data_IF_924191775060
#
_entry.id   IF_924191775060
#
_cell.length_a   1.000
_cell.length_b   1.000
_cell.length_c   1.000
_cell.angle_alpha   90.00
_cell.angle_beta   90.00
_cell.angle_gamma   90.00
#
_symmetry.space_group_name_H-M   'P 1'
#
loop_
_entity.id
_entity.type
_entity.pdbx_description
1 polymer ?
#
# COMPACT_ATOMS: atom_id res chain seq x y z
N UNK A 1 18.97 -12.43 2.49
CA UNK A 1 18.28 -11.56 1.97
C UNK A 1 17.34 -10.84 2.62
N UNK A 2 16.84 -9.71 2.70
CA UNK A 2 16.29 -8.89 3.16
C UNK A 2 15.21 -8.22 1.63
N UNK A 3 13.52 -8.60 2.34
CA UNK A 3 12.69 -8.49 1.74
C UNK A 3 11.66 -7.23 2.04
N UNK A 4 11.65 -5.75 1.36
CA UNK A 4 10.86 -4.96 1.91
C UNK A 4 9.22 -5.46 1.02
N UNK A 5 8.28 -4.99 1.64
CA UNK A 5 6.81 -5.57 0.70
C UNK A 5 6.05 -3.88 1.11
N UNK A 6 5.64 -3.16 0.51
CA UNK A 6 4.14 -2.34 0.46
C UNK A 6 2.96 -2.63 1.18
N UNK A 7 2.31 -2.00 1.63
CA UNK A 7 0.84 -2.47 2.32
C UNK A 7 -0.17 -2.58 0.66
N UNK A 8 -0.09 -0.91 0.55
CA UNK A 8 -1.24 0.10 -0.35
C UNK A 8 -0.89 -0.97 -1.55
N UNK A 9 -1.94 -1.36 -2.77
CA UNK A 9 -2.04 -1.87 -3.63
C UNK A 9 -1.22 -3.18 -3.74
N UNK A 10 -0.32 -4.11 -3.04
CA UNK A 10 0.14 -5.06 -2.98
C UNK A 10 -0.55 -6.09 -2.33
N UNK A 11 -0.79 -5.24 -0.63
CA UNK A 11 -1.33 -6.18 0.49
C UNK A 11 -2.79 -6.26 0.24
N UNK A 12 -2.92 -4.79 0.43
CA UNK A 12 -4.56 -4.15 0.38
C UNK A 12 -4.93 -3.45 -0.83
N UNK A 13 -6.25 -4.09 -1.09
CA UNK A 13 -6.96 -3.53 -2.15
C UNK A 13 -7.65 -2.07 -2.20
N UNK A 14 -6.84 -1.47 -1.40
CA UNK A 14 -7.17 0.12 -1.29
C UNK A 14 -7.68 0.90 -3.02
N UNK A 15 -7.43 0.82 -4.13
CA UNK A 15 -7.58 0.71 -5.58
C UNK A 15 -9.28 0.48 -5.29
N UNK A 16 -9.55 -0.74 -4.95
CA UNK A 16 -11.39 -1.25 -5.12
C UNK A 16 -11.65 -0.75 -3.99
N UNK A 17 -11.55 -0.42 -3.20
CA UNK A 17 -12.03 0.24 -1.49
C UNK A 17 -12.61 1.49 -1.88
N UNK A 18 -11.84 2.33 -2.34
CA UNK A 18 -11.85 4.19 -2.42
C UNK A 18 -12.50 4.02 -3.85
N UNK A 19 -12.45 2.79 -5.20
CA UNK A 19 -13.33 3.02 -6.13
C UNK A 19 -14.78 2.88 -5.94
N UNK A 20 -14.94 1.66 -5.08
CA UNK A 20 -16.68 1.24 -4.49
C UNK A 20 -17.22 1.91 -4.03
N UNK A 21 -16.86 2.70 -2.49
CA UNK A 21 -17.42 3.52 -1.93
C UNK A 21 -17.32 5.06 -2.55
N UNK A 22 -16.56 5.53 -3.28
CA UNK A 22 -17.06 6.45 -4.12
C UNK A 22 -18.20 6.51 -4.90
N UNK A 23 -18.54 4.95 -5.64
CA UNK A 23 -19.39 4.99 -6.18
C UNK A 23 -20.66 4.83 -5.15
N UNK A 24 -20.44 4.30 -4.13
CA UNK A 24 -21.83 4.12 -3.31
C UNK A 24 -22.40 5.75 -2.62
N UNK A 25 -21.22 6.30 -2.15
CA UNK A 25 -21.67 7.67 -1.60
C UNK A 25 -21.51 8.56 -2.56
N UNK A 26 -21.03 8.81 -3.80
CA UNK A 26 -21.20 9.94 -5.07
C UNK A 26 -21.85 9.09 -5.89
N UNK A 27 -22.99 8.52 -6.59
CA UNK A 27 -23.07 7.98 -7.22
C UNK A 27 -23.90 8.53 -8.88
N UNK A 28 -23.63 10.04 -8.79
CA UNK A 28 -23.68 11.29 -9.68
C UNK A 28 -22.03 10.95 -10.68
N UNK A 29 -21.02 10.08 -10.12
CA UNK A 29 -19.50 10.09 -10.18
C UNK A 29 -19.51 8.66 -11.00
N UNK A 30 -20.52 7.73 -10.69
CA UNK A 30 -19.70 6.83 -10.59
C UNK A 30 -19.48 6.40 -12.49
N UNK A 31 -19.43 7.18 -13.18
CA UNK A 31 -19.54 6.74 -14.68
C UNK A 31 -18.31 7.50 -15.36
N UNK A 32 -17.62 8.41 -14.36
CA UNK A 32 -16.45 9.41 -14.42
C UNK A 32 -15.19 9.00 -13.71
N UNK A 33 -15.17 7.28 -12.78
CA UNK A 33 -14.13 7.09 -12.59
C UNK A 33 -13.79 6.20 -13.21
N UNK A 34 -12.67 6.36 -13.39
CA UNK A 34 -11.29 6.14 -14.52
C UNK A 34 -10.36 4.36 -13.58
N UNK A 35 -9.69 3.81 -14.60
CA UNK A 35 -8.68 2.49 -13.66
C UNK A 35 -7.70 3.64 -13.72
N UNK A 36 -7.01 3.66 -12.47
CA UNK A 36 -5.86 4.04 -12.52
C UNK A 36 -4.77 3.49 -12.71
N UNK A 37 -3.73 4.62 -13.21
CA UNK A 37 -2.64 3.38 -13.84
C UNK A 37 -1.61 4.10 -13.34
N UNK A 38 -1.83 4.97 -12.13
CA UNK A 38 -0.78 5.46 -10.99
C UNK A 38 -1.29 6.42 -10.06
N UNK A 39 -0.65 6.12 -8.83
CA UNK A 39 -1.28 6.96 -7.68
C UNK A 39 -1.58 8.37 -7.88
N UNK A 40 -2.13 9.15 -9.21
CA UNK A 40 -2.57 10.56 -9.62
C UNK A 40 -3.89 10.32 -9.55
N UNK A 41 -4.52 11.36 -8.69
CA UNK A 41 -5.55 11.68 -8.37
C UNK A 41 -6.83 11.99 -9.28
N UNK A 42 -6.46 13.16 -10.41
CA UNK A 42 -6.84 13.31 -11.63
C UNK A 42 -7.02 12.54 -12.47
N UNK A 43 -5.86 11.24 -12.98
CA UNK A 43 -6.30 10.14 -13.57
C UNK A 43 -7.54 9.42 -13.29
N UNK A 44 -7.49 9.16 -11.58
CA UNK A 44 -8.40 8.31 -11.07
C UNK A 44 -9.79 8.93 -10.76
N UNK A 45 -9.86 10.17 -10.45
CA UNK A 45 -11.06 10.64 -9.97
C UNK A 45 -11.39 12.21 -10.64
N UNK A 46 -11.23 11.89 -11.62
CA UNK A 46 -11.02 13.73 -12.30
C UNK A 46 -12.37 14.65 -12.08
N UNK A 47 -13.27 14.12 -11.16
CA UNK A 47 -14.05 15.39 -11.08
C UNK A 47 -14.16 15.85 -9.65
N UNK A 48 -13.42 15.54 -9.16
CA UNK A 48 -12.33 16.47 -7.24
C UNK A 48 -11.25 16.95 -7.81
N UNK A 49 -10.77 18.53 -7.53
CA UNK A 49 -9.01 18.73 -7.23
C UNK A 49 -9.03 17.34 -6.19
N UNK A 50 -7.32 17.81 -6.28
CA UNK A 50 -6.34 16.81 -5.90
C UNK A 50 -6.47 16.98 -4.15
N UNK A 51 -6.80 17.94 -3.91
CA UNK A 51 -7.02 18.79 -2.67
C UNK A 51 -8.07 18.11 -1.66
N UNK A 52 -9.50 18.24 -2.72
CA UNK A 52 -10.49 17.12 -2.55
C UNK A 52 -10.70 16.10 -2.37
N UNK A 53 -9.90 14.91 -3.09
CA UNK A 53 -9.74 13.59 -2.73
C UNK A 53 -8.67 13.26 -1.99
N UNK A 54 -7.83 14.18 -1.44
CA UNK A 54 -6.92 13.94 -0.69
C UNK A 54 -7.94 14.12 0.93
N UNK A 55 -8.47 15.29 0.70
CA UNK A 55 -9.18 15.24 2.33
C UNK A 55 -10.26 14.47 2.29
N UNK A 56 -11.22 14.51 1.04
CA UNK A 56 -12.07 12.55 1.44
C UNK A 56 -11.93 11.68 1.79
N UNK A 57 -10.01 10.97 1.09
CA UNK A 57 -9.55 9.95 1.43
C UNK A 57 -8.73 9.56 2.57
N UNK A 58 -8.28 10.87 3.31
CA UNK A 58 -7.16 11.00 4.57
C UNK A 58 -7.72 11.14 5.70
N UNK A 59 -8.95 12.09 5.44
CA UNK A 59 -9.43 12.85 6.04
C UNK A 59 -10.40 12.02 6.93
N UNK A 60 -11.43 12.59 6.27
CA UNK A 60 -12.87 12.52 5.79
C UNK A 60 -13.26 11.02 5.91
N UNK A 61 -12.75 9.71 5.29
CA UNK A 61 -13.05 8.56 5.52
C UNK A 61 -11.68 7.60 5.04
N UNK A 62 -10.79 7.88 6.16
CA UNK A 62 -9.54 7.12 6.18
C UNK A 62 -9.61 5.83 7.54
N UNK A 63 -10.44 5.67 8.31
CA UNK A 63 -11.09 4.47 8.87
C UNK A 63 -11.49 3.56 7.91
N UNK A 64 -12.19 3.92 6.67
CA UNK A 64 -13.00 3.14 5.75
C UNK A 64 -11.77 2.59 5.00
N UNK A 65 -10.97 3.48 4.82
CA UNK A 65 -10.11 2.84 3.48
C UNK A 65 -8.68 2.54 4.00
N UNK A 66 -8.42 2.96 5.24
CA UNK A 66 -7.01 2.20 6.10
C UNK A 66 -6.91 1.51 6.91
N UNK A 67 -8.80 1.43 7.97
CA UNK A 67 -9.08 0.60 8.79
C UNK A 67 -9.15 -0.86 8.12
N UNK A 68 -9.55 -1.99 9.27
CA UNK A 68 -10.03 -3.28 9.05
C UNK A 68 -10.89 -3.48 7.99
N UNK A 69 -12.07 -2.72 6.98
CA UNK A 69 -12.76 -2.90 6.92
C UNK A 69 -12.63 -3.12 5.18
N UNK A 70 -11.53 -2.46 4.99
CA UNK A 70 -10.70 -2.46 3.40
C UNK A 70 -10.63 -4.13 3.37
N UNK A 71 -10.81 -4.29 2.06
CA UNK A 71 -10.14 -5.97 1.58
C UNK A 71 -8.85 -6.17 1.62
N UNK A 72 -8.57 -7.38 1.79
CA UNK A 72 -6.68 -7.63 1.10
C UNK A 72 -6.81 -8.13 -0.21
N UNK A 73 -5.94 -7.70 -1.46
CA UNK A 73 -5.63 -7.82 -2.60
C UNK A 73 -6.23 -9.74 -2.99
N UNK A 74 -7.29 -9.87 -3.36
CA UNK A 74 -7.40 -11.48 -3.96
C UNK A 74 -6.05 -12.59 -3.64
N UNK A 75 -6.26 -13.59 -3.22
CA UNK A 75 -5.42 -14.53 -2.63
C UNK A 75 -3.99 -13.73 -2.16
N UNK A 76 -3.56 -12.67 -1.79
CA UNK A 76 -2.62 -11.89 -0.92
C UNK A 76 -2.54 -12.46 0.33
N UNK A 77 -3.19 -12.58 1.12
CA UNK A 77 -3.59 -13.59 2.90
C UNK A 77 -2.74 -15.61 2.28
N UNK A 78 -2.74 -15.94 1.14
CA UNK A 78 -2.40 -16.79 1.16
C UNK A 78 -0.93 -17.07 0.94
N UNK A 79 -0.84 -16.02 -0.15
CA UNK A 79 0.56 -15.83 -0.79
C UNK A 79 1.66 -15.04 0.14
N UNK A 80 1.13 -14.52 1.10
CA UNK A 80 1.89 -14.39 2.13
C UNK A 80 2.68 -15.27 3.13
N UNK A 81 1.07 -16.23 3.25
CA UNK A 81 1.62 -17.46 4.50
C UNK A 81 2.99 -18.14 3.72
N UNK A 82 2.01 -18.42 2.75
CA UNK A 82 3.54 -19.06 1.70
C UNK A 82 5.15 -18.35 1.69
N UNK A 83 4.79 -16.96 1.13
CA UNK A 83 6.50 -16.56 1.41
C UNK A 83 7.00 -15.93 2.50
N UNK A 84 6.09 -16.51 3.58
CA UNK A 84 6.81 -16.21 4.82
C UNK A 84 7.44 -17.15 5.45
N UNK A 85 6.89 -18.41 5.42
CA UNK A 85 7.23 -19.69 5.37
C UNK A 85 8.61 -20.13 4.32
N UNK A 86 8.40 -19.62 3.13
CA UNK A 86 9.45 -19.68 2.30
C UNK A 86 10.92 -18.77 3.09
N UNK A 87 10.46 -17.72 3.53
CA UNK A 87 11.70 -16.71 3.87
C UNK A 87 12.26 -17.48 5.16
N UNK A 88 11.61 -17.82 6.19
CA UNK A 88 12.12 -18.61 7.44
C UNK A 88 12.72 -19.69 7.11
N UNK A 89 12.60 -20.63 6.36
CA UNK A 89 13.30 -22.18 5.61
C UNK A 89 14.30 -21.73 4.78
N UNK A 90 14.27 -20.36 4.49
CA UNK A 90 15.96 -20.26 3.67
C UNK A 90 16.31 -19.05 4.25
N UNK A 91 16.21 -18.82 5.41
CA UNK A 91 16.97 -17.39 6.41
C UNK A 91 16.74 -16.14 5.52
N UNK A 92 15.50 -15.74 4.88
CA UNK A 92 15.51 -14.66 4.89
C UNK A 92 14.48 -13.84 5.63
N UNK A 93 14.49 -12.46 5.45
CA UNK A 93 13.63 -11.61 6.14
C UNK A 93 13.00 -10.59 5.40
N UNK A 94 11.36 -10.76 6.18
CA UNK A 94 10.25 -9.38 5.69
C UNK A 94 10.27 -8.29 6.25
N UNK A 95 10.15 -7.25 5.67
CA UNK A 95 9.96 -5.81 6.27
C UNK A 95 8.57 -4.99 5.33
N UNK A 96 7.78 -4.71 6.20
CA UNK A 96 6.74 -3.66 5.80
C UNK A 96 7.12 -2.74 5.40
N UNK A 97 7.35 -2.09 3.93
CA UNK A 97 7.62 -0.53 4.09
C UNK A 97 6.74 -0.06 3.46
N UNK A 98 5.78 0.46 3.85
CA UNK A 98 4.76 1.74 3.57
C UNK A 98 5.04 2.93 3.23
N UNK A 99 4.34 3.76 2.91
CA UNK A 99 4.19 5.11 2.71
C UNK A 99 2.83 6.14 3.74
N UNK A 100 2.62 5.63 4.64
CA UNK A 100 1.44 5.84 5.38
C UNK A 100 1.38 7.35 6.52
N UNK A 101 0.20 8.03 6.24
CA UNK A 101 0.31 9.34 7.17
C UNK A 101 0.24 8.83 8.62
N UNK A 102 0.45 9.63 9.43
CA UNK A 102 0.78 9.25 10.72
C UNK A 102 -0.90 8.64 11.65
N UNK A 103 -1.98 9.38 11.14
CA UNK A 103 -2.96 9.17 11.98
C UNK A 103 -3.90 7.37 10.90
N UNK A 104 -3.45 7.33 10.08
CA UNK A 104 -3.75 6.37 9.39
C UNK A 104 -2.47 4.72 9.46
N UNK A 105 -1.38 4.98 10.92
CA UNK A 105 -0.29 3.78 11.07
C UNK A 105 -1.07 3.01 11.88
N UNK A 106 -1.82 3.42 12.84
CA UNK A 106 -2.37 2.42 13.87
C UNK A 106 -3.74 2.11 12.97
N UNK A 107 -4.32 2.33 12.23
CA UNK A 107 -5.34 1.39 11.46
C UNK A 107 -4.56 0.57 10.23
N UNK A 108 -3.49 1.00 10.02
CA UNK A 108 -3.05 -0.11 9.10
C UNK A 108 -2.56 -1.37 9.81
N UNK A 109 -1.70 -0.86 11.18
CA UNK A 109 -1.27 -1.95 11.62
C UNK A 109 -2.60 -2.95 12.40
N UNK A 110 -3.58 -2.00 12.53
CA UNK A 110 -4.99 -2.99 12.95
C UNK A 110 -5.70 -4.21 11.50
N UNK A 111 -5.30 -3.60 10.70
CA UNK A 111 -5.45 -4.20 9.27
C UNK A 111 -4.46 -5.09 9.03
N UNK A 112 -3.27 -5.25 9.40
CA UNK A 112 -2.84 -5.86 9.22
C UNK A 112 -2.91 -7.60 10.16
N UNK A 113 -2.92 -6.78 11.36
CA UNK A 113 -3.62 -7.93 12.42
C UNK A 113 -4.83 -8.86 11.62
N UNK A 114 -5.62 -7.97 11.53
CA UNK A 114 -7.01 -8.39 11.23
C UNK A 114 -6.88 -9.57 10.24
N UNK A 115 -6.14 -9.66 8.60
CA UNK A 115 -5.62 -9.93 7.99
C UNK A 115 -4.80 -11.15 7.60
N UNK A 116 -4.23 -11.47 8.73
CA UNK A 116 -3.56 -12.09 9.24
C UNK A 116 -1.73 -11.90 8.35
N UNK A 117 -1.96 -10.50 8.08
CA UNK A 117 -0.12 -10.39 7.59
C UNK A 117 0.83 -9.78 8.79
N UNK A 118 0.85 -10.80 9.49
CA UNK A 118 1.89 -10.86 11.07
C UNK A 118 2.88 -11.38 10.88
N UNK A 119 3.81 -11.24 11.55
CA UNK A 119 5.50 -12.05 11.51
C UNK A 119 6.59 -10.75 10.37
N UNK A 120 6.17 -10.34 10.46
CA UNK A 120 7.27 -8.86 10.17
C UNK A 120 8.39 -9.21 10.81
N UNK A 121 9.77 -8.84 9.92
CA UNK A 121 10.96 -8.73 11.13
C UNK A 121 11.09 -7.46 11.48
N UNK A 122 11.09 -6.65 10.54
CA UNK A 122 10.73 -5.05 10.69
C UNK A 122 8.97 -4.22 10.12
N UNK A 123 8.81 -3.43 10.78
CA UNK A 123 8.12 -2.20 9.87
C UNK A 123 8.43 -1.09 9.74
N UNK A 124 8.43 -0.63 8.60
CA UNK A 124 8.76 1.14 8.31
C UNK A 124 7.39 1.84 7.51
N UNK A 125 7.21 2.76 8.50
CA UNK A 125 6.54 3.88 7.65
C UNK A 125 6.80 4.63 7.23
N UNK A 126 7.21 4.91 5.86
CA UNK A 126 8.20 5.96 5.30
C UNK A 126 8.04 6.64 3.94
N UNK A 127 7.69 7.58 3.21
CA UNK A 127 7.97 8.30 1.79
C UNK A 127 9.45 7.50 1.53
N UNK A 128 10.43 7.82 1.62
CA UNK A 128 11.85 7.39 1.22
C UNK A 128 12.29 5.92 1.55
N UNK A 129 10.85 4.93 1.14
CA UNK A 129 11.54 3.63 1.15
C UNK A 129 12.70 3.00 0.28
N UNK A 130 13.54 3.93 -0.52
CA UNK A 130 14.87 3.60 -0.69
C UNK A 130 15.43 3.82 0.27
N UNK A 131 15.71 4.47 1.38
CA UNK A 131 16.35 4.59 2.45
C UNK A 131 15.96 2.97 2.97
N UNK A 132 15.33 2.44 3.29
CA UNK A 132 15.04 1.06 4.15
C UNK A 132 16.05 0.39 3.78
N UNK A 133 17.18 -0.44 4.48
CA UNK A 133 18.08 -1.03 3.93
C UNK A 133 17.33 -2.73 3.93
N UNK A 134 16.99 -3.19 2.34
CA UNK A 134 16.60 -3.96 1.72
C UNK A 134 16.92 -4.55 0.58
N UNK A 135 17.40 -5.60 0.40
CA UNK A 135 17.84 -6.05 -1.03
C UNK A 135 17.02 -6.22 -1.82
N UNK A 136 15.25 -6.04 -1.61
CA UNK A 136 14.17 -6.11 -2.92
C UNK A 136 13.55 -5.41 -2.43
N UNK A 137 12.90 -4.86 -3.18
CA UNK A 137 11.18 -3.86 -2.69
C UNK A 137 10.48 -4.45 -3.75
N UNK A 138 9.25 -4.74 -3.36
CA UNK A 138 8.12 -5.43 -3.39
C UNK A 138 6.55 -4.31 -3.82
N UNK A 139 6.43 -3.06 -4.51
CA UNK A 139 5.36 -1.90 -4.35
C UNK A 139 4.85 -1.72 -6.01
N UNK A 140 3.64 -1.76 -5.81
CA UNK A 140 3.13 -1.18 -6.62
C UNK A 140 3.27 0.11 -7.67
N UNK A 141 3.96 1.11 -7.11
CA UNK A 141 4.57 2.29 -7.69
C UNK A 141 5.49 2.09 -8.41
N UNK A 142 5.59 2.42 -9.92
CA UNK A 142 6.50 2.57 -10.45
C UNK A 142 7.86 3.43 -10.42
N UNK A 143 7.24 4.54 -9.89
CA UNK A 143 8.34 5.76 -9.32
C UNK A 143 8.80 5.35 -8.13
N UNK A 144 8.57 4.66 -6.86
CA UNK A 144 9.18 4.06 -5.93
C UNK A 144 9.92 3.26 -6.25
N UNK A 145 10.16 2.13 -7.08
CA UNK A 145 10.74 1.71 -7.32
C UNK A 145 12.04 1.69 -8.70
N UNK A 146 11.69 2.68 -8.91
CA UNK A 146 12.59 3.41 -9.88
C UNK A 146 13.48 4.58 -8.77
N UNK A 147 13.02 5.12 -7.95
CA UNK A 147 13.79 5.86 -6.84
C UNK A 147 14.66 4.43 -6.32
N UNK A 148 14.20 3.45 -5.87
CA UNK A 148 15.05 2.18 -5.53
C UNK A 148 15.90 1.57 -5.85
N UNK A 149 15.62 2.03 -7.25
CA UNK A 149 16.82 1.29 -8.12
C UNK A 149 17.95 1.70 -8.77
N UNK A 150 17.03 3.76 -8.62
CA UNK A 150 18.52 4.32 -8.50
C UNK A 150 19.63 4.75 -7.17
N UNK A 151 19.15 4.63 -6.38
CA UNK A 151 19.80 4.88 -5.11
C UNK A 151 20.63 3.08 -4.62
N UNK A 152 19.86 2.17 -5.39
CA UNK A 152 21.04 1.19 -5.11
C UNK A 152 22.10 1.44 -5.99
N UNK A 153 21.96 1.24 -7.05
CA UNK A 153 23.26 2.14 -8.33
C UNK A 153 24.15 2.93 -7.65
N UNK A 154 23.87 4.14 -7.08
CA UNK A 154 24.60 4.85 -6.62
C UNK A 154 25.17 4.77 -5.16
N UNK A 155 24.24 4.13 -4.32
CA UNK A 155 24.80 3.63 -3.23
C UNK A 155 25.85 2.75 -2.80
N UNK A 156 26.07 1.95 -3.76
CA UNK A 156 27.15 0.83 -3.62
C UNK A 156 26.57 -0.45 -2.94
N UNK A 157 25.36 -0.82 -2.86
CA UNK A 157 24.55 -1.58 -2.19
C UNK A 157 24.76 -3.21 -3.24
#
# INVERSE_FOLDING_TARGET
MKIGIDCDGVLRDLITCITDTVKETHPQHADKILTPTSWDWDQWLPFWTEDETEKYVFEDNYLDFFGVECPPIKEAVEDWTILRAWAIKNGHEICLVSAQREHCIEPTEAWLQKWGFVGFDEIHFTKQKWAVDVDVLIDDSPEKLEDFDKQSVNGGR
#
